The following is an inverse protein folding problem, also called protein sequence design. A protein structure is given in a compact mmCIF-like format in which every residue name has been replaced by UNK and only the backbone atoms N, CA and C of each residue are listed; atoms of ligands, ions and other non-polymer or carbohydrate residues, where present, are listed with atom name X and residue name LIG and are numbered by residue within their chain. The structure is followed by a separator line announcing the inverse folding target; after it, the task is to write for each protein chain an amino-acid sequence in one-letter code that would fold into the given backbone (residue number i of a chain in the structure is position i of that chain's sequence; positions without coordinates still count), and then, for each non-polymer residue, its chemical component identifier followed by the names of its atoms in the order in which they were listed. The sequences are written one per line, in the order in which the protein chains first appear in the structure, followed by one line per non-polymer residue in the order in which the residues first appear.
data_IF_538627705531
#
_entry.id   IF_538627705531
#
_cell.length_a   1.000
_cell.length_b   1.000
_cell.length_c   1.000
_cell.angle_alpha   90.00
_cell.angle_beta   90.00
_cell.angle_gamma   90.00
#
_symmetry.space_group_name_H-M   'P 1'
#
loop_
_entity.id
_entity.type
_entity.pdbx_description
1 polymer ?
#
# COMPACT_ATOMS: atom_id res chain seq x y z
N UNK A 1 29.65 7.18 2.31
CA UNK A 1 29.63 5.31 1.64
C UNK A 1 28.16 5.45 1.53
N UNK A 2 26.43 6.25 1.36
CA UNK A 2 26.80 6.55 0.24
C UNK A 2 25.39 5.32 0.03
N UNK A 3 24.20 5.92 0.74
CA UNK A 3 22.84 5.28 0.20
C UNK A 3 22.87 4.85 -1.13
N UNK A 4 22.93 3.68 -1.73
CA UNK A 4 22.91 3.50 -2.68
C UNK A 4 21.14 2.91 -2.95
N UNK A 5 20.71 4.18 -3.97
CA UNK A 5 19.56 4.38 -4.74
C UNK A 5 19.29 3.81 -5.73
N UNK A 6 18.30 2.45 -5.99
CA UNK A 6 17.76 2.17 -7.09
C UNK A 6 17.08 3.12 -7.61
N UNK A 7 17.34 3.85 -8.84
CA UNK A 7 16.59 4.94 -9.55
C UNK A 7 15.04 4.25 -9.95
N UNK A 8 15.17 2.95 -9.95
CA UNK A 8 13.41 3.03 -10.42
C UNK A 8 12.82 2.69 -8.83
N UNK A 9 13.69 3.08 -7.92
CA UNK A 9 12.52 2.48 -6.69
C UNK A 9 12.40 4.37 -6.41
N UNK A 10 13.05 5.31 -6.52
CA UNK A 10 12.52 6.30 -6.94
C UNK A 10 11.43 7.16 -7.49
N UNK A 11 11.54 6.64 -8.84
CA UNK A 11 11.00 6.91 -9.74
C UNK A 11 9.24 5.76 -8.96
N UNK A 12 9.55 5.07 -8.58
CA UNK A 12 8.39 4.34 -7.89
C UNK A 12 7.54 5.14 -7.04
N UNK A 13 8.25 6.24 -6.06
CA UNK A 13 7.38 7.17 -4.95
C UNK A 13 7.26 7.87 -5.67
N UNK A 14 7.66 8.69 -7.06
CA UNK A 14 7.09 9.48 -7.97
C UNK A 14 6.04 9.03 -8.55
N UNK A 15 6.05 8.14 -8.90
CA UNK A 15 4.44 7.31 -9.57
C UNK A 15 3.07 7.25 -8.28
N UNK A 16 3.93 7.08 -7.15
CA UNK A 16 2.83 6.19 -6.16
C UNK A 16 2.12 7.89 -5.55
N UNK A 17 3.31 9.24 -5.66
CA UNK A 17 2.42 10.34 -5.33
C UNK A 17 1.34 10.78 -6.17
N UNK A 18 2.14 10.69 -7.57
CA UNK A 18 1.10 11.47 -8.61
C UNK A 18 -0.38 10.75 -7.99
N UNK A 19 -0.23 8.90 -8.88
CA UNK A 19 -1.27 8.12 -8.50
C UNK A 19 -2.26 8.75 -7.00
N UNK A 20 -2.00 8.95 -5.90
CA UNK A 20 -2.49 9.42 -4.90
C UNK A 20 -3.14 10.95 -5.01
N UNK A 21 -2.22 11.43 -5.73
CA UNK A 21 -2.67 13.17 -5.75
C UNK A 21 -4.11 12.95 -7.26
N UNK A 22 -4.08 12.10 -7.55
CA UNK A 22 -5.21 11.66 -8.67
C UNK A 22 -6.03 11.46 -8.42
N UNK A 23 -5.89 10.43 -7.70
CA UNK A 23 -7.19 9.85 -6.85
C UNK A 23 -7.97 10.68 -6.36
N UNK A 24 -7.29 11.64 -5.06
CA UNK A 24 -7.75 12.95 -4.69
C UNK A 24 -8.43 13.89 -5.50
N UNK A 25 -7.50 14.55 -6.13
CA UNK A 25 -7.63 15.67 -7.01
C UNK A 25 -7.80 15.77 -8.65
N UNK A 26 -7.96 14.61 -8.91
CA UNK A 26 -8.34 14.46 -10.46
C UNK A 26 -7.15 14.76 -11.45
N UNK A 27 -7.09 14.54 -12.66
CA UNK A 27 -5.90 15.12 -13.21
C UNK A 27 -5.07 16.13 -12.93
N UNK A 28 -4.20 16.56 -13.25
CA UNK A 28 -3.76 17.97 -13.52
C UNK A 28 -3.84 18.60 -14.06
N UNK A 29 -3.83 18.06 -15.69
CA UNK A 29 -4.65 18.66 -16.62
C UNK A 29 -5.91 19.17 -16.19
N UNK A 30 -7.17 18.81 -15.88
CA UNK A 30 -8.57 18.90 -15.83
C UNK A 30 -8.31 20.08 -14.73
N UNK A 31 -7.05 19.63 -13.40
CA UNK A 31 -7.00 21.17 -13.10
C UNK A 31 -6.78 22.78 -13.54
N UNK A 32 -5.42 22.03 -14.84
CA UNK A 32 -5.32 23.20 -15.58
C UNK A 32 -6.16 23.74 -16.53
N UNK A 33 -7.32 22.92 -16.99
CA UNK A 33 -8.24 23.66 -17.76
C UNK A 33 -8.91 23.97 -17.31
N UNK A 34 -9.08 24.09 -16.06
CA UNK A 34 -9.79 25.19 -14.97
C UNK A 34 -9.60 26.65 -14.90
N UNK A 35 -8.43 26.19 -14.11
CA UNK A 35 -7.28 27.38 -14.10
C UNK A 35 -6.22 27.23 -15.16
N UNK A 36 -5.82 28.21 -15.88
CA UNK A 36 -4.95 28.10 -16.69
C UNK A 36 -3.51 28.91 -15.92
N UNK A 37 -3.73 29.83 -15.01
CA UNK A 37 -2.63 30.61 -14.85
C UNK A 37 -1.79 29.66 -13.66
N UNK A 38 -2.21 28.04 -13.25
CA UNK A 38 -2.15 27.34 -12.48
C UNK A 38 -1.89 27.28 -11.05
N UNK A 39 -2.46 28.33 -10.74
CA UNK A 39 -2.72 28.88 -9.10
C UNK A 39 -3.33 27.56 -8.35
N UNK A 40 -4.01 27.23 -8.54
CA UNK A 40 -4.76 26.26 -8.31
C UNK A 40 -4.14 24.96 -8.01
N UNK A 41 -3.57 24.39 -9.10
CA UNK A 41 -2.62 23.33 -9.62
C UNK A 41 -1.55 23.31 -8.27
N UNK A 42 -1.28 24.52 -7.99
CA UNK A 42 0.15 24.53 -7.16
C UNK A 42 -0.32 24.51 -5.64
N UNK A 43 -1.37 24.93 -5.54
CA UNK A 43 -2.26 24.75 -3.91
C UNK A 43 -2.69 24.01 -3.73
N UNK A 44 -2.60 22.91 -4.82
CA UNK A 44 -3.46 21.30 -4.28
C UNK A 44 -1.93 20.58 -4.02
N UNK A 45 -1.29 20.71 -5.10
CA UNK A 45 0.40 19.96 -5.02
C UNK A 45 1.36 20.20 -4.02
N UNK A 46 1.58 21.22 -3.92
CA UNK A 46 2.38 21.62 -2.58
C UNK A 46 1.83 21.44 -1.03
N UNK A 47 0.76 21.70 -0.64
CA UNK A 47 0.57 20.77 0.88
C UNK A 47 0.32 19.31 0.36
N UNK A 48 -0.09 18.70 -0.56
CA UNK A 48 -0.23 17.09 -0.77
C UNK A 48 1.17 16.50 -0.21
N UNK A 49 2.27 17.08 -1.56
CA UNK A 49 3.44 16.79 -1.54
C UNK A 49 4.24 16.58 -0.06
N UNK A 50 3.78 17.92 0.43
CA UNK A 50 4.83 18.10 2.02
C UNK A 50 4.23 17.11 3.18
N UNK A 51 2.49 16.73 2.97
CA UNK A 51 2.18 15.87 3.70
C UNK A 51 2.49 14.01 3.44
N UNK A 52 2.77 13.89 1.81
CA UNK A 52 3.29 12.51 1.51
C UNK A 52 4.91 12.56 2.19
N UNK A 53 5.80 13.32 1.93
CA UNK A 53 7.16 13.63 2.36
C UNK A 53 7.10 13.27 3.94
N UNK A 54 6.42 13.51 4.59
CA UNK A 54 6.41 13.69 5.97
C UNK A 54 6.47 12.26 6.49
N UNK A 55 5.77 10.97 5.60
CA UNK A 55 5.68 9.68 5.72
C UNK A 55 6.93 9.23 5.46
N UNK A 56 7.52 10.07 5.19
CA UNK A 56 8.75 9.59 4.81
C UNK A 56 9.94 9.78 5.09
N UNK A 57 9.86 10.43 6.66
CA UNK A 57 10.47 11.21 7.59
C UNK A 57 10.76 10.49 8.47
N UNK A 58 11.74 10.23 9.14
CA UNK A 58 12.04 9.84 10.30
C UNK A 58 12.65 10.68 11.17
N UNK A 59 12.17 11.06 12.48
CA UNK A 59 12.42 12.59 12.61
C UNK A 59 13.04 13.66 12.13
N UNK A 60 14.39 14.36 11.87
CA UNK A 60 14.42 15.10 11.26
C UNK A 60 15.00 14.37 9.32
N UNK A 61 15.39 13.07 9.03
CA UNK A 61 16.14 12.59 8.29
C UNK A 61 14.52 12.19 7.53
N UNK A 62 14.84 12.58 6.05
CA UNK A 62 14.67 11.77 4.85
C UNK A 62 15.13 10.37 5.11
N UNK A 63 14.10 9.56 4.79
CA UNK A 63 14.34 7.97 4.04
C UNK A 63 13.56 7.86 2.99
N UNK A 64 14.70 7.35 2.22
CA UNK A 64 14.76 7.16 1.02
C UNK A 64 14.91 6.05 0.51
N UNK A 65 13.98 4.90 -0.26
CA UNK A 65 14.53 3.71 -0.35
C UNK A 65 16.21 3.22 -0.64
N UNK A 66 16.48 2.37 0.24
CA UNK A 66 17.98 1.92 0.14
C UNK A 66 18.11 0.54 -0.19
N UNK A 67 19.62 -0.13 -0.04
CA UNK A 67 19.51 -0.96 -0.32
C UNK A 67 18.95 -2.19 0.77
N UNK A 68 18.73 -1.58 1.88
CA UNK A 68 18.45 -2.52 3.35
C UNK A 68 16.80 -3.08 2.96
N UNK A 69 15.87 -1.66 2.15
CA UNK A 69 14.68 -2.28 1.52
C UNK A 69 14.60 -3.19 0.01
N UNK A 70 15.57 -3.97 0.11
CA UNK A 70 15.85 -4.52 -1.55
C UNK A 70 14.64 -5.57 -1.86
N UNK A 71 14.38 -6.34 -0.56
CA UNK A 71 13.11 -7.40 -0.62
C UNK A 71 11.61 -6.65 -0.55
N UNK A 72 11.56 -5.46 -0.67
CA UNK A 72 10.29 -4.71 -0.50
C UNK A 72 9.81 -4.37 -1.86
N UNK A 73 8.62 -3.90 -2.48
CA UNK A 73 8.37 -3.46 -3.82
C UNK A 73 7.58 -2.34 -3.50
N UNK A 74 7.34 -1.22 -4.01
CA UNK A 74 6.32 -0.44 -4.59
C UNK A 74 5.33 -0.39 -5.07
N UNK A 75 4.36 0.20 -5.16
CA UNK A 75 3.24 0.07 -6.00
C UNK A 75 2.81 -1.11 -6.19
N UNK A 76 2.75 -2.24 -4.64
CA UNK A 76 1.97 -3.65 -4.87
C UNK A 76 1.31 -3.42 -3.89
N UNK A 77 0.36 -4.02 -3.97
CA UNK A 77 -0.41 -5.18 -2.76
C UNK A 77 0.30 -5.86 -2.08
N UNK A 78 0.45 -6.34 -0.52
CA UNK A 78 0.48 -7.57 0.02
C UNK A 78 -0.79 -8.11 0.35
N UNK A 79 -1.36 -9.13 -0.46
CA UNK A 79 -2.01 -10.03 -0.39
C UNK A 79 -2.20 -11.00 0.81
N UNK A 80 -3.31 -11.16 1.63
CA UNK A 80 -3.18 -12.27 2.74
C UNK A 80 -3.31 -13.81 1.89
N UNK A 81 -3.14 -14.72 2.68
CA UNK A 81 -3.25 -16.01 1.68
C UNK A 81 -4.17 -16.67 2.55
N UNK A 82 -5.19 -16.72 2.56
CA UNK A 82 -6.74 -17.80 2.70
C UNK A 82 -6.34 -18.89 2.74
N UNK A 83 -6.99 -19.79 3.76
CA UNK A 83 -7.42 -21.17 3.94
C UNK A 83 -9.31 -20.93 3.22
N UNK A 84 -9.44 -22.15 2.39
CA UNK A 84 -10.18 -22.25 1.40
C UNK A 84 -11.78 -21.72 2.50
N UNK A 85 -11.79 -22.01 3.85
CA UNK A 85 -13.22 -21.93 4.12
C UNK A 85 -13.48 -20.18 4.94
N UNK A 86 -12.32 -19.79 4.99
CA UNK A 86 -11.75 -18.15 5.51
C UNK A 86 -12.29 -17.78 4.36
N UNK A 87 -11.94 -17.68 2.46
CA UNK A 87 -12.05 -17.48 1.54
C UNK A 87 -13.65 -17.26 1.05
N UNK A 88 -14.45 -18.26 1.08
CA UNK A 88 -15.91 -18.54 1.30
C UNK A 88 -16.17 -17.37 1.91
N UNK A 89 -16.47 -17.32 3.04
CA UNK A 89 -16.74 -16.02 3.99
C UNK A 89 -16.71 -15.16 3.70
N UNK A 90 -15.44 -14.28 3.15
CA UNK A 90 -15.19 -13.34 2.75
C UNK A 90 -15.52 -12.95 0.99
N UNK A 91 -15.88 -14.19 0.25
CA UNK A 91 -16.51 -14.09 -0.54
C UNK A 91 -17.97 -13.99 -0.89
N UNK A 92 -18.58 -14.81 0.67
CA UNK A 92 -20.09 -14.34 0.71
C UNK A 92 -20.07 -13.03 1.55
N UNK A 93 -19.23 -12.25 2.03
CA UNK A 93 -19.10 -10.74 2.52
C UNK A 93 -19.28 -9.77 1.26
N UNK A 94 -17.99 -9.99 0.38
CA UNK A 94 -18.53 -9.24 -0.57
C UNK A 94 -19.62 -9.13 -1.36
N UNK A 95 -20.56 -10.44 -1.44
CA UNK A 95 -21.79 -10.31 -2.15
C UNK A 95 -23.06 -9.33 -1.33
N UNK A 96 -22.97 -9.45 0.01
CA UNK A 96 -23.50 -9.01 0.84
C UNK A 96 -23.68 -7.46 0.95
N UNK A 97 -22.17 -6.98 0.86
CA UNK A 97 -21.96 -5.71 0.64
C UNK A 97 -22.37 -5.10 -0.94
N UNK A 98 -22.18 -5.76 -1.74
CA UNK A 98 -22.56 -5.54 -3.00
C UNK A 98 -24.23 -5.28 -2.95
N UNK A 99 -24.84 -5.82 -2.27
CA UNK A 99 -25.98 -6.33 -2.33
C UNK A 99 -27.33 -4.54 -1.26
N UNK A 100 -25.98 -4.16 -0.20
CA UNK A 100 -26.24 -2.96 0.52
C UNK A 100 -26.48 -2.10 -0.25
N UNK A 101 -26.36 -2.14 -1.17
CA UNK A 101 -26.53 -0.47 -2.64
C UNK A 101 -27.26 -0.55 -3.57
N UNK A 102 -27.80 -2.14 -3.14
CA UNK A 102 -29.09 -1.86 -4.33
C UNK A 102 -28.77 -2.56 -5.52
N UNK A 103 -29.50 -1.80 -6.87
CA UNK A 103 -29.05 -2.18 -8.46
C UNK A 103 -27.93 -1.61 -8.48
N UNK A 104 -27.24 -0.33 -8.07
CA UNK A 104 -26.07 0.39 -8.58
C UNK A 104 -24.66 -0.25 -7.57
N UNK A 105 -24.01 -0.57 -9.18
CA UNK A 105 -22.71 -1.34 -8.45
C UNK A 105 -21.82 -0.59 -7.62
N UNK A 106 -21.18 -1.31 -6.78
CA UNK A 106 -20.53 -0.50 -5.89
C UNK A 106 -18.83 -1.15 -5.81
N UNK A 107 -17.75 -0.73 -5.33
CA UNK A 107 -16.58 -1.81 -5.10
C UNK A 107 -16.38 -1.79 -3.93
N UNK A 108 -15.97 -2.66 -3.65
CA UNK A 108 -15.22 -2.96 -1.75
C UNK A 108 -13.31 -2.94 -2.50
N UNK A 109 -13.18 -3.21 -1.14
CA UNK A 109 -11.95 -3.08 -0.40
C UNK A 109 -11.55 -3.77 1.02
N UNK A 110 -11.50 -5.09 0.98
CA UNK A 110 -11.33 -5.88 2.06
C UNK A 110 -9.94 -5.71 2.99
N UNK A 111 -9.49 -5.16 3.75
CA UNK A 111 -7.99 -4.92 4.85
C UNK A 111 -8.23 -5.79 5.97
N UNK A 112 -7.30 -6.93 6.25
CA UNK A 112 -6.95 -7.38 7.60
C UNK A 112 -5.23 -6.95 8.06
N UNK A 113 -5.66 -6.26 9.31
CA UNK A 113 -4.40 -4.99 9.72
C UNK A 113 -3.74 -4.29 8.49
N UNK A 114 -3.12 -4.71 7.98
CA UNK A 114 -2.39 -3.86 6.92
C UNK A 114 -1.91 -5.23 5.55
N UNK A 115 -3.10 -6.23 5.30
CA UNK A 115 -2.44 -6.83 4.54
C UNK A 115 -4.23 -6.72 3.62
N UNK A 116 -3.99 -6.95 2.12
CA UNK A 116 -5.22 -7.28 1.04
C UNK A 116 -6.08 -8.48 1.03
N UNK A 117 -7.37 -8.66 1.68
CA UNK A 117 -8.22 -9.90 1.77
C UNK A 117 -8.98 -10.20 0.29
N UNK A 118 -9.47 -8.88 0.42
CA UNK A 118 -10.36 -9.10 -1.35
C UNK A 118 -10.63 -7.39 -1.89
N UNK A 119 -10.78 -7.71 -3.06
CA UNK A 119 -10.98 -6.54 -4.18
C UNK A 119 -11.54 -6.08 -4.82
N UNK A 120 -13.11 -5.56 -5.16
CA UNK A 120 -13.38 -5.80 -6.72
C UNK A 120 -13.03 -4.69 -7.76
N UNK A 121 -11.72 -3.83 -7.38
CA UNK A 121 -11.35 -2.59 -7.91
C UNK A 121 -10.56 -3.65 -9.15
N UNK A 122 -9.93 -2.67 -10.18
CA UNK A 122 -8.53 -2.67 -10.74
C UNK A 122 -7.87 -3.03 -10.12
N UNK A 123 -6.55 -3.64 -10.43
CA UNK A 123 -5.13 -3.34 -9.91
C UNK A 123 -4.50 -2.07 -9.64
N UNK A 124 -4.77 -0.94 -10.77
CA UNK A 124 -3.66 0.19 -10.15
C UNK A 124 -4.76 1.14 -9.17
N UNK A 125 -6.24 0.87 -9.58
CA UNK A 125 -6.74 1.53 -8.21
C UNK A 125 -7.20 0.69 -7.15
N UNK A 126 -6.89 -0.88 -6.83
CA UNK A 126 -6.23 -1.28 -5.67
C UNK A 126 -5.12 -0.70 -5.17
N UNK A 127 -4.37 -0.70 -5.84
CA UNK A 127 -2.76 0.22 -5.35
C UNK A 127 -2.87 1.08 -4.41
N UNK A 128 -3.66 2.13 -5.21
CA UNK A 128 -4.30 3.24 -4.62
C UNK A 128 -4.49 3.26 -3.49
N UNK A 129 -6.42 2.74 -3.85
CA UNK A 129 -6.90 2.66 -2.26
C UNK A 129 -6.05 1.85 -1.39
N UNK A 130 -5.45 1.05 -1.85
CA UNK A 130 -4.58 0.19 -0.36
C UNK A 130 -4.13 1.23 0.13
N UNK A 131 -2.87 1.73 -0.73
CA UNK A 131 -1.74 2.59 -0.29
C UNK A 131 -2.46 3.55 0.61
N UNK A 132 -3.22 4.36 0.59
CA UNK A 132 -4.12 5.13 1.40
C UNK A 132 -4.49 4.46 2.33
N UNK A 133 -5.12 3.49 2.49
CA UNK A 133 -6.12 2.76 3.32
C UNK A 133 -5.11 2.17 4.56
N UNK A 134 -3.80 1.88 4.12
CA UNK A 134 -3.11 1.36 4.96
C UNK A 134 -2.43 2.51 5.47
N UNK A 135 -2.11 4.02 4.83
CA UNK A 135 -1.76 5.25 5.65
C UNK A 135 -2.38 5.91 6.85
N UNK A 136 -3.44 5.73 6.03
CA UNK A 136 -4.82 6.54 7.00
C UNK A 136 -5.65 5.98 7.48
N UNK A 137 -6.33 4.72 6.51
CA UNK A 137 -7.51 3.74 7.76
C UNK A 137 -7.56 2.84 8.18
N UNK A 138 -6.79 2.29 7.88
CA UNK A 138 -6.46 0.78 8.73
C UNK A 138 -6.09 1.15 10.00
N UNK A 139 -6.95 0.22 11.25
CA UNK A 139 -6.84 0.24 12.54
C UNK A 139 -5.02 0.88 13.05
N UNK A 140 -4.20 0.02 12.38
CA UNK A 140 -2.82 0.43 12.94
C UNK A 140 -2.74 1.77 12.41
N UNK A 141 -2.87 2.56 11.37
CA UNK A 141 -2.95 3.80 11.50
C UNK A 141 -3.78 4.98 12.32
N UNK A 142 -4.84 4.51 12.75
CA UNK A 142 -5.43 5.42 13.28
C UNK A 142 -4.76 5.10 15.12
N UNK A 143 -4.81 3.90 15.54
CA UNK A 143 -3.76 3.41 17.00
C UNK A 143 -2.84 3.62 17.30
N UNK A 144 -1.78 4.37 16.36
CA UNK A 144 -0.43 4.28 16.70
C UNK A 144 0.49 3.09 16.91
N UNK A 145 -0.29 1.76 15.95
CA UNK A 145 0.34 0.64 16.55
C UNK A 145 2.04 0.65 16.04
N UNK A 146 2.96 0.07 16.63
CA UNK A 146 3.95 -0.22 16.31
C UNK A 146 4.64 -1.27 15.33
N UNK A 147 3.87 -2.44 15.17
CA UNK A 147 3.32 -3.17 13.78
C UNK A 147 3.20 -3.13 12.99
N UNK A 148 3.84 -2.93 11.43
CA UNK A 148 3.15 -2.89 9.82
C UNK A 148 3.11 -3.61 9.12
N UNK A 149 3.26 -4.60 8.41
CA UNK A 149 3.94 -5.14 6.98
C UNK A 149 3.62 -4.47 6.10
N UNK A 150 3.58 -3.27 6.31
CA UNK A 150 3.35 -2.37 4.73
C UNK A 150 4.85 -1.58 4.84
N UNK A 151 5.32 -1.54 3.73
CA UNK A 151 6.41 -0.62 3.56
C UNK A 151 6.38 1.00 4.05
N UNK A 152 5.17 1.00 3.86
CA UNK A 152 4.76 2.66 4.13
C UNK A 152 4.57 2.98 5.63
N UNK A 153 4.62 1.67 6.59
CA UNK A 153 4.61 2.30 8.22
C UNK A 153 5.56 1.50 8.55
N UNK A 154 6.76 1.80 9.19
CA UNK A 154 8.10 1.37 9.73
C UNK A 154 8.03 0.91 11.04
N UNK A 155 7.69 0.13 11.62
CA UNK A 155 7.91 -0.32 13.07
C UNK A 155 9.23 0.72 13.79
N UNK A 156 9.19 1.36 14.68
CA UNK A 156 10.36 1.52 15.41
C UNK A 156 11.10 0.34 16.02
N UNK A 157 11.64 -0.11 15.40
CA UNK A 157 12.98 -0.99 15.62
C UNK A 157 14.38 -0.19 15.82
N UNK A 158 14.10 -0.38 17.44
CA UNK A 158 15.32 0.75 18.30
C UNK A 158 15.59 1.87 18.24
N UNK A 159 14.89 2.46 18.81
CA UNK A 159 15.43 3.60 19.67
C UNK A 159 14.76 3.96 21.25
N UNK A 160 14.68 3.35 22.15
CA UNK A 160 14.29 3.87 22.88
C UNK A 160 14.17 4.92 23.68
N UNK A 161 14.41 6.67 23.53
CA UNK A 161 14.09 7.37 24.29
C UNK A 161 13.04 8.24 24.17
N UNK A 162 12.57 7.89 25.47
CA UNK A 162 11.28 8.76 26.00
C UNK A 162 11.96 9.98 25.65
N UNK A 163 10.89 10.85 24.68
CA UNK A 163 10.63 11.91 24.51
C UNK A 163 9.24 12.69 24.73
N UNK A 164 9.13 12.76 25.99
CA UNK A 164 7.41 13.81 26.21
C UNK A 164 7.55 15.13 25.08
N UNK A 165 6.16 15.33 24.88
CA UNK A 165 5.80 16.67 24.00
C UNK A 165 7.14 17.68 24.06
N UNK A 166 7.46 18.24 23.29
CA UNK A 166 7.51 19.35 22.74
C UNK A 166 7.68 19.77 21.59
N UNK A 167 6.61 20.91 21.77
CA UNK A 167 6.70 21.73 19.97
C UNK A 167 7.61 22.42 20.01
N UNK A 168 8.93 22.11 19.52
CA UNK A 168 9.73 22.87 18.80
C UNK A 168 9.72 23.06 17.53
N UNK A 169 9.88 24.73 17.61
CA UNK A 169 9.45 25.32 16.45
C UNK A 169 11.11 24.96 15.68
N UNK A 170 10.83 24.59 14.13
CA UNK A 170 11.93 25.13 13.28
C UNK A 170 11.65 26.20 12.91
N UNK A 171 13.35 27.27 13.02
CA UNK A 171 13.47 28.44 12.44
C UNK A 171 13.03 28.20 11.15
N UNK A 172 12.78 29.23 10.26
CA UNK A 172 12.81 29.86 9.05
C UNK A 172 12.03 29.60 7.95
N UNK A 173 11.48 29.59 8.08
CA UNK A 173 10.22 29.93 6.70
C UNK A 173 9.37 30.76 6.83
N UNK A 174 9.37 31.86 5.90
CA UNK A 174 9.10 33.38 6.01
C UNK A 174 7.68 32.91 5.81
N UNK A 175 6.10 32.62 6.42
CA UNK A 175 5.11 32.77 6.17
C UNK A 175 4.64 34.47 5.56
N UNK A 176 4.11 33.83 4.14
CA UNK A 176 3.33 34.67 3.76
C UNK A 176 2.08 34.43 4.73
N UNK A 177 1.49 35.31 5.27
CA UNK A 177 -0.05 34.86 6.46
C UNK A 177 -1.01 35.19 5.39
N UNK A 178 -2.01 34.00 4.61
CA UNK A 178 -2.81 34.17 4.10
C UNK A 178 -3.76 34.91 5.42
N UNK A 179 -4.23 35.53 5.61
CA UNK A 179 -4.86 36.04 6.66
C UNK A 179 -6.70 35.65 6.39
N UNK A 180 -6.81 34.60 7.67
CA UNK A 180 -8.15 33.96 8.03
C UNK A 180 -9.43 35.54 8.17
N UNK A 181 -10.07 35.83 7.24
CA UNK A 181 -10.50 36.57 6.41
C UNK A 181 -12.10 36.24 6.19
N UNK A 182 -13.25 36.62 7.31
CA UNK A 182 -14.58 35.92 6.89
C UNK A 182 -14.95 36.06 5.07
N UNK A 183 -15.42 34.94 4.75
CA UNK A 183 -16.44 34.89 3.37
C UNK A 183 -15.90 33.78 2.24
N UNK A 184 -16.99 32.95 2.37
CA UNK A 184 -16.54 32.24 1.06
C UNK A 184 -15.98 30.43 1.18
N UNK A 185 -16.11 29.69 1.63
CA UNK A 185 -16.37 28.05 1.65
C UNK A 185 -15.64 27.15 0.48
N UNK A 186 -15.21 28.62 -0.89
CA UNK A 186 -15.04 27.70 -1.51
C UNK A 186 -13.46 27.79 -1.91
N UNK A 187 -12.50 27.82 -1.16
CA UNK A 187 -11.13 28.20 -1.20
C UNK A 187 -10.11 27.14 0.02
N UNK A 188 -10.70 26.04 0.54
CA UNK A 188 -10.31 24.97 1.42
C UNK A 188 -10.01 23.80 0.82
N UNK A 189 -8.34 23.59 0.48
CA UNK A 189 -7.84 22.51 -0.20
C UNK A 189 -7.72 21.44 0.51
N UNK A 190 -8.44 20.38 0.33
CA UNK A 190 -8.41 19.26 0.78
C UNK A 190 -7.36 18.92 0.56
N UNK A 191 -6.77 17.93 2.21
CA UNK A 191 -5.22 17.76 2.45
C UNK A 191 -5.70 16.09 3.09
N UNK A 192 -5.93 15.12 2.18
CA UNK A 192 -6.34 13.64 2.41
C UNK A 192 -5.20 12.59 3.43
N UNK A 193 -4.15 13.80 3.06
CA UNK A 193 -2.94 12.51 3.53
C UNK A 193 -2.73 13.41 4.96
N UNK A 194 -3.30 14.25 5.77
CA UNK A 194 -3.14 14.57 7.00
C UNK A 194 -2.87 13.91 8.10
N UNK A 195 -1.92 13.45 9.07
CA UNK A 195 -2.46 12.40 10.05
C UNK A 195 -3.17 12.68 11.52
N UNK A 196 -3.68 12.32 12.16
CA UNK A 196 -4.60 12.22 12.93
C UNK A 196 -5.96 12.85 12.44
N UNK A 197 -6.54 13.16 11.60
CA UNK A 197 -7.39 13.42 10.88
C UNK A 197 -8.57 12.09 10.85
N UNK A 198 -8.71 10.87 10.61
CA UNK A 198 -9.15 10.03 11.06
C UNK A 198 -9.66 9.97 12.17
N UNK A 199 -11.01 9.10 12.54
CA UNK A 199 -11.33 8.37 13.61
C UNK A 199 -12.48 7.87 13.92
N UNK A 200 -12.46 6.55 14.00
CA UNK A 200 -13.98 5.72 14.58
C UNK A 200 -14.68 6.55 15.26
N UNK A 201 -15.91 6.26 14.30
CA UNK A 201 -17.80 6.72 14.59
C UNK A 201 -17.93 5.64 15.62
N UNK A 202 -19.04 6.31 16.55
CA UNK A 202 -19.84 5.22 16.89
C UNK A 202 -20.23 3.63 17.05
N UNK A 203 -20.77 4.11 15.28
CA UNK A 203 -21.58 2.93 14.36
C UNK A 203 -20.26 2.03 13.67
N UNK A 204 -19.22 1.91 13.90
CA UNK A 204 -17.74 1.92 13.50
C UNK A 204 -17.48 1.91 12.19
N UNK A 205 -18.26 3.30 11.49
CA UNK A 205 -17.66 3.88 10.31
C UNK A 205 -16.77 4.76 10.53
N UNK A 206 -15.39 5.22 10.01
CA UNK A 206 -14.69 6.06 10.18
C UNK A 206 -15.23 7.71 9.63
N UNK A 207 -14.84 8.73 10.49
CA UNK A 207 -15.30 9.82 10.45
C UNK A 207 -13.91 10.69 10.04
N UNK A 208 -14.17 11.52 9.44
CA UNK A 208 -12.97 13.00 9.17
C UNK A 208 -13.57 14.64 8.78
N UNK A 209 -13.09 15.36 8.84
CA UNK A 209 -13.30 16.26 9.03
C UNK A 209 -12.42 17.39 7.81
N UNK A 210 -11.64 16.58 7.20
CA UNK A 210 -10.89 17.28 5.96
C UNK A 210 -11.80 17.77 4.64
N UNK A 211 -12.91 16.87 4.47
CA UNK A 211 -13.99 17.25 3.35
C UNK A 211 -14.73 18.33 3.74
N UNK A 212 -14.84 18.54 4.96
CA UNK A 212 -15.74 19.95 5.76
C UNK A 212 -16.35 19.03 6.76
N UNK A 213 -17.03 19.99 7.64
CA UNK A 213 -17.92 19.30 8.52
C UNK A 213 -19.02 18.84 8.07
N UNK A 214 -19.49 17.37 8.11
CA UNK A 214 -20.89 16.29 7.56
C UNK A 214 -20.45 16.26 6.34
N UNK A 215 -18.75 16.29 5.47
CA UNK A 215 -19.12 16.25 4.09
C UNK A 215 -18.55 14.66 4.32
N UNK A 216 -19.14 13.79 3.46
CA UNK A 216 -18.85 12.17 2.90
C UNK A 216 -17.64 12.65 2.16
N UNK A 217 -16.66 11.92 2.45
CA UNK A 217 -15.01 11.43 1.74
C UNK A 217 -15.27 11.55 0.12
N UNK A 218 -14.41 11.83 -0.72
CA UNK A 218 -14.70 11.73 -1.96
C UNK A 218 -13.35 11.21 -2.82
N UNK A 219 -13.08 10.46 -3.94
CA UNK A 219 -11.99 9.54 -4.56
C UNK A 219 -12.48 9.56 -5.84
N UNK A 220 -11.62 9.63 -7.24
CA UNK A 220 -11.72 9.25 -8.17
C UNK A 220 -10.59 7.80 -8.66
N UNK A 221 -11.28 6.99 -8.97
CA UNK A 221 -11.38 5.75 -10.09
C UNK A 221 -10.84 6.24 -10.73
N UNK A 222 -9.33 5.92 -11.08
CA UNK A 222 -7.82 6.29 -12.33
C UNK A 222 -8.81 5.61 -13.63
N UNK A 223 -8.89 3.97 -13.24
CA UNK A 223 -9.32 3.09 -14.58
C UNK A 223 -10.43 3.76 -15.07
N UNK A 224 -12.21 4.42 -14.47
CA UNK A 224 -12.63 4.46 -14.89
C UNK A 224 -13.67 5.50 -14.94
N UNK A 225 -12.30 6.54 -14.78
CA UNK A 225 -12.56 8.39 -14.09
C UNK A 225 -13.85 8.72 -13.15
N UNK A 226 -14.62 7.78 -12.73
CA UNK A 226 -15.29 7.80 -11.92
C UNK A 226 -14.91 8.65 -10.79
N UNK A 227 -16.13 9.25 -10.10
CA UNK A 227 -16.01 9.88 -8.69
C UNK A 227 -16.56 9.11 -7.87
N UNK A 228 -16.34 8.90 -6.63
CA UNK A 228 -16.64 7.80 -5.57
C UNK A 228 -17.14 8.65 -4.12
N UNK A 229 -17.76 8.08 -3.62
CA UNK A 229 -17.50 8.00 -2.05
C UNK A 229 -16.62 7.13 -1.58
N UNK A 230 -15.88 7.32 -0.40
CA UNK A 230 -15.37 6.50 -0.01
C UNK A 230 -15.73 6.43 1.72
N UNK A 231 -16.54 5.29 1.76
CA UNK A 231 -17.11 4.77 2.96
C UNK A 231 -16.16 4.05 4.07
N UNK A 232 -15.24 3.95 4.83
CA UNK A 232 -14.41 3.19 5.46
C UNK A 232 -15.43 2.53 6.78
N UNK A 233 -15.58 0.96 6.84
CA UNK A 233 -16.29 0.69 8.43
C UNK A 233 -14.90 0.00 8.99
N UNK A 234 -15.22 -0.57 10.26
CA UNK A 234 -13.65 -0.88 11.06
C UNK A 234 -14.22 -1.73 12.01
N UNK A 235 -13.98 -3.52 12.12
CA UNK A 235 -14.23 -4.37 13.26
C UNK A 235 -12.88 -4.82 13.47
N UNK A 236 -12.32 -4.63 14.93
CA UNK A 236 -11.19 -5.48 15.46
C UNK A 236 -10.10 -4.78 14.41
N UNK A 237 -9.67 -6.31 13.79
CA UNK A 237 -8.83 -5.95 12.70
C UNK A 237 -8.77 -5.39 11.03
N UNK A 238 -10.20 -6.20 11.15
CA UNK A 238 -10.73 -5.70 9.57
C UNK A 238 -11.23 -4.28 9.28
N UNK A 239 -10.81 -3.86 8.21
CA UNK A 239 -10.68 -2.48 7.66
C UNK A 239 -11.67 -3.06 6.35
N UNK A 240 -12.69 -2.46 6.24
CA UNK A 240 -13.73 -2.67 5.42
C UNK A 240 -13.69 -1.03 4.57
N UNK A 241 -13.36 -0.85 2.99
CA UNK A 241 -13.63 0.84 2.30
C UNK A 241 -14.83 -0.24 1.17
N UNK A 242 -15.73 0.68 1.41
CA UNK A 242 -17.08 0.63 0.46
C UNK A 242 -16.98 1.90 -0.70
N UNK A 243 -16.49 1.74 -1.78
CA UNK A 243 -16.72 2.26 -2.26
C UNK A 243 -18.03 2.94 -3.81
N UNK A 244 -19.16 3.87 -3.92
CA UNK A 244 -20.39 4.12 -3.97
C UNK A 244 -19.80 5.76 -5.04
N UNK A 245 -20.40 5.03 -5.94
CA UNK A 245 -20.92 6.17 -7.22
C UNK A 245 -21.53 7.49 -6.84
N UNK A 246 -20.60 8.38 -7.20
CA UNK A 246 -21.26 9.70 -6.77
C UNK A 246 -22.49 10.29 -7.75
N UNK A 247 -22.54 9.72 -8.67
CA UNK A 247 -23.40 9.83 -9.84
C UNK A 247 -24.88 9.15 -8.95
N UNK A 248 -25.18 8.50 -8.74
CA UNK A 248 -26.21 7.45 -7.45
C UNK A 248 -26.49 8.37 -6.78
N UNK A 249 -25.94 9.03 -5.99
CA UNK A 249 -26.77 9.72 -4.78
C UNK A 249 -26.86 11.04 -5.24
N UNK A 250 -26.22 11.74 -6.23
CA UNK A 250 -26.85 12.78 -6.72
C UNK A 250 -28.02 13.01 -7.68
N UNK A 251 -28.15 11.39 -7.94
CA UNK A 251 -29.68 11.41 -8.99
C UNK A 251 -30.66 10.57 -7.62
N UNK A 252 -30.14 10.67 -6.86
CA UNK A 252 -31.13 10.41 -5.62
C UNK A 252 -31.52 9.20 -5.44
N UNK A 253 -30.88 8.24 -6.55
CA UNK A 253 -30.88 6.72 -5.77
C UNK A 253 -30.61 6.50 -5.06
N UNK A 254 -29.35 6.91 -4.15
CA UNK A 254 -29.35 6.48 -2.98
C UNK A 254 -29.09 7.34 -1.82
N UNK A 255 -29.05 7.26 -0.81
CA UNK A 255 -28.86 8.23 0.25
C UNK A 255 -27.64 7.19 0.81
N UNK A 256 -26.30 7.70 1.65
CA UNK A 256 -25.15 7.51 2.08
C UNK A 256 -25.74 7.04 3.31
N UNK A 257 -26.56 7.39 4.28
CA UNK A 257 -27.02 7.30 5.70
C UNK A 257 -27.63 6.10 5.45
N UNK A 258 -28.61 5.86 4.47
CA UNK A 258 -29.20 4.75 3.95
C UNK A 258 -28.41 3.25 4.15
N UNK A 259 -27.39 3.48 2.83
CA UNK A 259 -26.36 2.26 2.17
C UNK A 259 -25.79 1.93 4.04
N UNK A 260 -24.91 3.01 4.69
CA UNK A 260 -24.69 2.50 6.29
C UNK A 260 -25.54 1.95 7.27
N UNK A 261 -26.40 1.89 6.87
CA UNK A 261 -27.83 1.29 7.62
C UNK A 261 -27.48 0.06 7.27
N UNK A 262 -27.85 -0.44 5.86
CA UNK A 262 -27.57 -1.26 5.41
C UNK A 262 -26.32 -2.50 5.63
N UNK A 263 -25.60 -1.85 5.81
CA UNK A 263 -23.95 -2.61 5.94
C UNK A 263 -23.91 -2.79 7.21
N UNK A 264 -24.86 -2.05 8.52
CA UNK A 264 -24.60 -2.57 9.54
C UNK A 264 -25.67 -3.34 9.89
N UNK A 265 -26.88 -3.55 9.39
CA UNK A 265 -28.21 -4.38 9.62
C UNK A 265 -27.58 -5.84 8.79
N UNK A 266 -27.11 -5.40 7.79
CA UNK A 266 -26.99 -6.88 6.97
C UNK A 266 -25.32 -7.65 7.15
N UNK A 267 -24.64 -6.92 6.78
CA UNK A 267 -23.43 -7.33 6.48
C UNK A 267 -22.76 -7.29 8.09
N UNK A 268 -23.19 -6.81 9.54
CA UNK A 268 -22.80 -6.92 10.39
C UNK A 268 -22.49 -8.60 11.04
N UNK A 269 -22.92 -9.30 10.80
CA UNK A 269 -22.70 -10.98 11.26
C UNK A 269 -21.81 -11.40 10.70
N UNK A 270 -21.94 -11.41 9.03
CA UNK A 270 -20.70 -11.56 8.18
C UNK A 270 -19.31 -11.17 8.88
N UNK A 271 -19.33 -10.11 9.04
CA UNK A 271 -17.86 -9.10 9.05
C UNK A 271 -17.45 -10.05 10.36
N UNK A 272 -18.34 -10.00 11.08
CA UNK A 272 -17.89 -10.76 12.67
C UNK A 272 -17.57 -12.12 12.00
N UNK A 273 -17.75 -12.95 11.70
CA UNK A 273 -17.57 -14.15 11.40
C UNK A 273 -16.01 -14.21 10.63
N UNK A 274 -16.28 -13.37 9.49
CA UNK A 274 -14.98 -12.98 8.91
C UNK A 274 -13.74 -12.72 9.54
N UNK A 275 -14.28 -11.69 10.23
CA UNK A 275 -12.88 -11.67 11.11
C UNK A 275 -12.38 -12.31 12.17
N UNK A 276 -13.14 -13.31 12.86
CA UNK A 276 -13.07 -14.21 13.48
C UNK A 276 -12.56 -15.56 13.04
N UNK A 277 -12.88 -16.07 11.29
CA UNK A 277 -11.99 -17.12 10.97
C UNK A 277 -10.24 -16.94 10.35
N UNK A 278 -10.52 -15.76 9.82
CA UNK A 278 -9.31 -14.96 9.60
C UNK A 278 -8.18 -14.63 10.66
N UNK A 279 -8.93 -13.87 12.16
CA UNK A 279 -8.01 -13.93 12.97
C UNK A 279 -7.67 -15.62 13.53
N UNK A 280 -8.12 -16.99 13.24
CA UNK A 280 -7.75 -18.12 13.64
C UNK A 280 -7.25 -18.62 12.76
N UNK A 281 -6.85 -18.27 11.54
CA UNK A 281 -6.06 -18.65 10.97
C UNK A 281 -4.55 -17.66 10.33
N UNK A 282 -4.38 -16.77 11.29
CA UNK A 282 -3.30 -15.87 11.07
C UNK A 282 -2.45 -16.13 12.06
N UNK A 283 -1.49 -16.23 11.00
CA UNK A 283 0.12 -16.92 11.06
C UNK A 283 0.75 -15.59 12.03
N UNK A 284 0.18 -14.64 12.11
CA UNK A 284 1.15 -13.08 12.49
C UNK A 284 1.88 -12.72 11.99
N UNK A 285 3.00 -11.98 12.48
CA UNK A 285 3.91 -11.01 11.50
C UNK A 285 5.02 -11.91 11.07
N UNK A 286 5.03 -13.26 11.23
CA UNK A 286 5.70 -13.71 10.77
C UNK A 286 4.94 -15.31 9.61
N UNK A 287 3.84 -15.25 9.28
CA UNK A 287 3.24 -15.67 8.40
C UNK A 287 3.84 -15.90 6.98
N UNK A 288 4.57 -15.22 6.57
CA UNK A 288 5.35 -15.64 5.05
C UNK A 288 6.29 -15.89 5.37
N UNK A 289 7.03 -16.04 6.73
CA UNK A 289 8.79 -16.45 7.06
C UNK A 289 8.57 -18.00 6.48
N UNK A 290 9.74 -17.90 5.32
CA UNK A 290 10.25 -19.44 5.10
C UNK A 290 11.35 -19.67 5.70
N UNK A 291 11.85 -20.60 6.18
CA UNK A 291 12.95 -21.17 6.74
C UNK A 291 14.17 -20.89 6.22
N UNK A 292 15.58 -20.58 6.10
CA UNK A 292 15.91 -20.69 5.40
C UNK A 292 16.50 -19.46 3.62
N UNK A 293 15.04 -18.83 3.94
CA UNK A 293 15.01 -18.33 2.43
C UNK A 293 14.95 -16.78 2.59
N UNK A 294 15.36 -15.53 2.30
CA UNK A 294 14.62 -14.24 2.05
C UNK A 294 14.58 -14.33 0.87
N UNK A 295 13.20 -13.53 0.87
CA UNK A 295 12.79 -13.62 -1.05
C UNK A 295 11.92 -12.27 -1.02
N UNK A 296 11.63 -12.00 -1.92
CA UNK A 296 10.25 -11.26 -2.71
C UNK A 296 9.61 -11.96 -3.94
N UNK A 297 8.67 -12.07 -4.10
CA UNK A 297 7.90 -12.25 -5.11
C UNK A 297 7.26 -11.03 -5.37
N UNK A 298 6.93 -10.97 -6.58
CA UNK A 298 6.35 -9.62 -7.58
C UNK A 298 5.27 -10.25 -8.57
N UNK A 299 4.06 -10.08 -8.55
CA UNK A 299 3.31 -10.35 -9.75
C UNK A 299 3.26 -8.92 -10.28
N UNK A 300 3.25 -8.73 -11.45
CA UNK A 300 3.03 -7.06 -12.13
C UNK A 300 2.15 -7.20 -13.00
N UNK A 301 1.16 -8.38 -13.14
CA UNK A 301 -0.30 -8.25 -13.71
C UNK A 301 -1.37 -8.17 -12.50
N UNK A 302 -0.83 -8.33 -11.86
CA UNK A 302 -1.49 -8.01 -10.42
C UNK A 302 -1.39 -7.41 -9.42
N UNK A 303 -0.37 -6.74 -9.62
CA UNK A 303 0.40 -5.31 -8.65
C UNK A 303 0.23 -6.00 -7.10
N UNK A 304 0.76 -7.41 -7.35
CA UNK A 304 0.89 -8.27 -5.96
C UNK A 304 2.28 -8.26 -5.93
N UNK A 305 2.49 -8.28 -4.41
CA UNK A 305 3.71 -8.66 -3.78
C UNK A 305 3.63 -9.94 -2.45
N UNK A 306 4.50 -11.01 -2.70
CA UNK A 306 4.83 -11.20 -0.86
C UNK A 306 6.32 -11.36 -0.86
N UNK A 307 6.90 -11.06 0.05
CA UNK A 307 8.09 -10.69 0.66
C UNK A 307 8.45 -11.78 2.30
N UNK A 308 9.51 -12.22 2.56
CA UNK A 308 9.68 -12.39 3.60
C UNK A 308 9.97 -11.42 4.90
N UNK A 309 9.16 -11.31 6.20
CA UNK A 309 9.29 -10.48 7.26
C UNK A 309 10.63 -9.73 7.83
N UNK A 310 9.88 -8.31 7.51
CA UNK A 310 11.37 -7.49 7.66
C UNK A 310 11.89 -7.55 9.11
N UNK A 311 11.69 -7.84 9.87
CA UNK A 311 12.21 -8.54 11.12
C UNK A 311 13.86 -9.92 10.68
N UNK A 312 13.11 -10.29 9.80
CA UNK A 312 13.82 -11.66 8.85
C UNK A 312 14.84 -10.94 8.11
N UNK A 313 14.50 -10.31 6.92
CA UNK A 313 14.87 -9.05 6.34
C UNK A 313 16.34 -8.73 6.86
N UNK A 314 16.01 -8.06 7.46
CA UNK A 314 17.38 -7.31 8.74
C UNK A 314 18.48 -8.12 9.16
N UNK A 315 18.61 -9.50 9.41
CA UNK A 315 19.22 -10.54 9.43
C UNK A 315 20.38 -11.00 8.68
N UNK A 316 20.20 -10.50 7.35
CA UNK A 316 20.75 -10.44 6.27
C UNK A 316 22.38 -9.57 6.32
N UNK A 317 23.79 -9.83 5.63
CA UNK A 317 24.73 -9.40 5.78
C UNK A 317 24.85 -8.21 4.63
N UNK A 318 25.55 -6.88 4.64
CA UNK A 318 25.36 -5.49 4.52
C UNK A 318 25.90 -6.40 2.82
N UNK A 319 26.19 -6.78 2.72
CA UNK A 319 27.35 -6.96 1.35
C UNK A 319 26.61 -8.30 0.83
N UNK A 320 25.49 -8.83 1.36
CA UNK A 320 24.21 -9.65 0.69
C UNK A 320 23.24 -8.51 -0.16
N UNK A 321 22.92 -7.89 0.81
CA UNK A 321 22.03 -6.73 0.52
C UNK A 321 22.75 -5.95 -0.24
N UNK A 322 23.69 -5.53 -0.43
CA UNK A 322 24.21 -4.56 -1.77
C UNK A 322 24.26 -5.24 -2.81
N UNK A 323 24.70 -6.78 -2.75
CA UNK A 323 24.48 -7.55 -3.75
C UNK A 323 22.83 -8.23 -4.63
N UNK A 324 22.31 -7.68 -3.57
CA UNK A 324 20.72 -7.79 -4.00
C UNK A 324 20.37 -6.47 -4.35
N UNK A 325 20.69 -5.56 -4.41
CA UNK A 325 20.67 -4.29 -4.67
C UNK A 325 20.84 -3.79 -5.50
N UNK A 326 22.35 -4.62 -6.46
CA UNK A 326 22.85 -4.57 -7.83
C UNK A 326 22.17 -5.45 -8.50
N UNK A 327 21.48 -6.54 -8.21
CA UNK A 327 20.78 -7.77 -8.65
C UNK A 327 19.77 -6.93 -9.20
N UNK A 328 18.78 -6.02 -8.10
CA UNK A 328 17.55 -5.71 -8.65
C UNK A 328 17.96 -4.44 -9.98
N UNK A 329 18.58 -3.63 -9.61
CA UNK A 329 19.58 -2.32 -10.87
C UNK A 329 19.59 -2.91 -11.83
N UNK A 330 20.49 -4.44 -11.89
CA UNK A 330 20.54 -4.99 -13.10
C UNK A 330 19.37 -5.61 -13.80
N UNK A 331 18.19 -6.09 -12.99
CA UNK A 331 17.31 -6.45 -13.33
C UNK A 331 16.48 -5.44 -14.16
N UNK A 332 16.46 -4.49 -13.45
CA UNK A 332 15.63 -2.98 -14.31
C UNK A 332 16.04 -2.40 -15.57
N UNK A 333 17.36 -2.31 -15.50
CA UNK A 333 18.36 -2.09 -16.89
C UNK A 333 17.70 -3.33 -17.86
N UNK A 334 18.05 -4.62 -17.68
CA UNK A 334 17.20 -5.54 -18.59
C UNK A 334 16.08 -5.52 -18.88
N UNK A 335 15.24 -5.21 -18.12
CA UNK A 335 13.63 -4.79 -18.50
C UNK A 335 13.47 -3.44 -19.06
N UNK A 336 14.35 -2.28 -19.16
CA UNK A 336 14.74 -1.01 -20.23
C UNK A 336 14.72 -1.74 -21.23
N UNK A 337 15.62 -2.80 -21.63
CA UNK A 337 16.21 -3.04 -22.62
C UNK A 337 15.39 -3.71 -23.75
N UNK A 338 14.53 -4.81 -22.90
CA UNK A 338 14.17 -5.84 -23.48
C UNK A 338 12.63 -5.11 -24.18
N UNK A 339 12.27 -5.46 -25.39
CA UNK A 339 10.75 -4.81 -25.81
C UNK A 339 9.81 -5.49 -25.99
N UNK A 340 10.26 -6.91 -25.24
CA UNK A 340 9.39 -8.09 -24.99
C UNK A 340 9.75 -8.26 -23.55
N UNK A 341 8.52 -8.94 -22.86
CA UNK A 341 9.35 -9.91 -21.82
C UNK A 341 9.17 -11.23 -21.92
N UNK A 342 10.66 -11.25 -21.58
CA UNK A 342 11.52 -12.90 -21.22
C UNK A 342 11.54 -13.21 -20.43
N UNK A 343 11.77 -14.23 -20.58
CA UNK A 343 11.86 -15.02 -18.93
C UNK A 343 13.67 -15.26 -19.46
N UNK A 344 13.96 -14.80 -17.55
CA UNK A 344 15.49 -14.80 -17.68
C UNK A 344 15.62 -15.17 -15.86
N UNK A 345 16.91 -15.43 -15.87
CA UNK A 345 17.35 -15.74 -15.03
C UNK A 345 19.00 -14.60 -14.56
N UNK A 346 18.92 -14.20 -13.23
CA UNK A 346 20.06 -13.15 -12.96
C UNK A 346 20.36 -13.72 -11.65
N UNK A 347 21.99 -14.21 -11.58
CA UNK A 347 22.28 -14.84 -10.49
C UNK A 347 24.03 -13.89 -9.83
N UNK A 348 24.26 -13.41 -8.88
CA UNK A 348 25.37 -12.55 -8.24
C UNK A 348 25.95 -13.48 -7.20
N UNK A 349 27.32 -13.66 -7.20
CA UNK A 349 27.85 -14.60 -6.25
C UNK A 349 28.60 -12.91 -4.86
N UNK A 350 27.76 -12.64 -4.09
CA UNK A 350 28.24 -11.86 -3.33
C UNK A 350 29.64 -11.75 -2.69
N UNK A 351 30.47 -10.85 -2.06
CA UNK A 351 31.71 -11.24 -1.88
C UNK A 351 32.11 -11.49 -0.27
N UNK A 352 30.45 -11.84 0.63
CA UNK A 352 30.47 -12.56 1.73
C UNK A 352 30.27 -14.24 1.32
N UNK A 353 30.10 -14.81 0.13
CA UNK A 353 30.33 -15.95 -0.70
C UNK A 353 28.34 -16.41 -0.88
N UNK A 354 27.56 -15.75 -0.18
CA UNK A 354 26.13 -15.63 -0.74
C UNK A 354 25.74 -15.36 -1.85
N UNK A 355 24.60 -16.34 -2.22
CA UNK A 355 24.06 -15.85 -3.67
C UNK A 355 22.56 -14.70 -3.65
N UNK A 356 23.05 -14.13 -4.67
CA UNK A 356 21.44 -13.85 -5.16
C UNK A 356 21.15 -13.72 -6.23
N UNK A 357 19.73 -14.14 -6.26
CA UNK A 357 19.50 -14.81 -7.93
C UNK A 357 17.70 -14.02 -7.78
N UNK A 358 18.19 -13.83 -9.36
CA UNK A 358 16.38 -13.09 -9.86
C UNK A 358 16.03 -14.29 -10.80
N UNK A 359 14.72 -14.46 -10.62
CA UNK A 359 13.75 -15.39 -12.28
C UNK A 359 12.87 -14.75 -12.42
N UNK A 360 12.32 -14.00 -13.63
CA UNK A 360 11.27 -13.52 -14.07
C UNK A 360 10.89 -14.79 -14.93
N UNK A 361 9.58 -14.48 -15.30
CA UNK A 361 8.79 -15.67 -15.75
C UNK A 361 7.54 -15.13 -15.79
N UNK A 362 7.17 -14.94 -16.93
CA UNK A 362 5.69 -14.49 -17.30
C UNK A 362 4.80 -13.51 -16.54
N UNK A 363 5.65 -12.42 -16.69
CA UNK A 363 5.01 -11.21 -15.92
C UNK A 363 5.33 -11.23 -14.30
N UNK A 364 6.05 -12.43 -13.53
CA UNK A 364 6.55 -12.36 -12.56
C UNK A 364 7.69 -12.07 -12.31
N UNK A 365 7.94 -11.79 -10.92
CA UNK A 365 9.43 -11.72 -10.83
C UNK A 365 9.61 -12.29 -9.18
N UNK A 366 10.68 -13.17 -8.72
CA UNK A 366 11.08 -13.72 -7.76
C UNK A 366 13.01 -13.11 -7.20
N UNK A 367 13.08 -12.54 -6.73
CA UNK A 367 14.15 -11.86 -5.96
C UNK A 367 14.35 -13.06 -5.01
N UNK A 368 15.74 -13.67 -4.56
CA UNK A 368 15.99 -14.49 -3.18
C UNK A 368 17.52 -13.97 -3.10
N UNK A 369 17.79 -13.88 -1.46
CA UNK A 369 19.00 -14.07 -0.68
C UNK A 369 19.21 -15.52 -0.52
N UNK A 370 20.05 -16.24 -0.80
CA UNK A 370 20.66 -17.72 0.09
C UNK A 370 22.18 -17.60 0.88
N UNK A 371 22.37 -17.00 2.17
CA UNK A 371 23.98 -16.92 2.72
C UNK A 371 24.35 -18.22 2.97
N UNK A 372 23.68 -19.25 3.12
CA UNK A 372 23.80 -20.47 3.79
C UNK A 372 24.13 -21.71 2.33
N UNK A 373 23.48 -21.17 0.97
CA UNK A 373 23.78 -21.68 -0.15
C UNK A 373 25.47 -22.51 0.00
N UNK A 374 25.41 -23.43 -0.84
CA UNK A 374 26.71 -24.11 -0.89
C UNK A 374 27.64 -23.25 -1.67
N UNK A 375 28.81 -23.36 -2.00
CA UNK A 375 29.61 -22.62 -2.82
C UNK A 375 29.19 -22.75 -4.49
N UNK A 376 28.85 -23.47 -4.62
CA UNK A 376 28.47 -23.87 -6.38
C UNK A 376 27.06 -22.56 -7.15
N UNK A 377 26.74 -22.50 -7.95
CA UNK A 377 25.64 -21.62 -8.35
C UNK A 377 24.57 -23.13 -8.38
N UNK A 378 25.02 -24.49 -9.17
CA UNK A 378 24.50 -25.65 -9.13
C UNK A 378 23.42 -25.69 -7.62
N UNK A 379 24.10 -25.46 -6.81
CA UNK A 379 23.10 -26.05 -5.58
C UNK A 379 22.50 -24.74 -5.14
N UNK A 380 22.73 -23.44 -5.35
CA UNK A 380 22.13 -22.05 -5.60
C UNK A 380 20.39 -22.00 -6.43
N UNK A 381 20.36 -22.49 -7.31
CA UNK A 381 19.72 -22.76 -8.66
C UNK A 381 18.75 -23.80 -8.12
N UNK A 382 19.32 -25.41 -7.41
CA UNK A 382 18.49 -25.89 -6.61
C UNK A 382 17.73 -25.77 -5.29
N UNK A 383 18.23 -24.59 -5.08
CA UNK A 383 17.49 -24.32 -3.91
C UNK A 383 16.21 -23.48 -4.35
N UNK A 384 16.48 -22.40 -5.15
CA UNK A 384 15.34 -21.73 -6.03
C UNK A 384 14.51 -22.58 -6.81
N UNK A 385 14.90 -23.51 -7.55
CA UNK A 385 13.83 -24.24 -7.94
C UNK A 385 13.15 -25.35 -7.04
N UNK A 386 13.40 -25.37 -5.75
CA UNK A 386 12.93 -26.45 -4.58
C UNK A 386 11.91 -25.34 -4.26
N UNK A 387 12.34 -23.80 -3.89
CA UNK A 387 11.24 -23.07 -3.26
C UNK A 387 10.42 -22.87 -4.18
N UNK A 388 10.45 -22.75 -5.72
CA UNK A 388 9.55 -22.23 -6.25
C UNK A 388 8.68 -23.40 -6.52
N UNK A 389 8.74 -24.48 -6.30
CA UNK A 389 8.21 -25.99 -6.49
C UNK A 389 7.01 -26.17 -5.21
N UNK A 390 7.86 -25.67 -4.26
CA UNK A 390 6.96 -25.63 -2.72
C UNK A 390 5.99 -24.55 -2.43
N UNK A 391 6.45 -23.67 -2.88
CA UNK A 391 5.65 -22.44 -2.69
C UNK A 391 5.15 -21.42 -3.60
N UNK A 392 5.43 -21.65 -4.42
CA UNK A 392 5.19 -20.71 -5.67
C UNK A 392 4.50 -21.83 -6.84
N UNK A 393 4.00 -23.00 -6.70
CA UNK A 393 3.62 -23.71 -7.57
C UNK A 393 3.92 -24.45 -8.70
N UNK A 394 5.63 -24.06 -8.67
CA UNK A 394 6.66 -24.05 -10.26
C UNK A 394 6.21 -22.55 -10.66
N UNK A 395 6.16 -21.42 -10.77
CA UNK A 395 6.00 -20.98 -11.22
C UNK A 395 7.05 -20.21 -11.60
N UNK A 396 8.48 -20.16 -11.41
CA UNK A 396 9.80 -19.86 -11.60
C UNK A 396 10.47 -21.01 -11.61
N UNK A 397 9.86 -22.03 -12.54
CA UNK A 397 10.62 -23.13 -13.14
C UNK A 397 11.13 -23.11 -14.50
N UNK A 398 12.28 -23.36 -14.76
CA UNK A 398 13.25 -23.08 -16.11
C UNK A 398 13.79 -24.24 -16.06
N UNK A 399 12.29 -24.92 -16.90
CA UNK A 399 12.49 -26.36 -17.50
C UNK A 399 12.37 -26.29 -18.82
#
# INVERSE_FOLDING_TARGET
TEAIWRVDALQRILKEVHSLFVMFHGSIRALLDKEPTGGLTRSHLYPFITDYLNDLFTGKKLQLPSFRETLKERGTVQMLTLARDAAIEVQSLVGVLDSCVGTVRCHSVILFHDLLVSTTLSPDDTVDVFTYSVMRLTRNAISSATSSWSYLRKGSSLSQISSRSSSGQVLGSSDPSLHSGNGNNTGRVIRPLQHDKWSKGTDGFLVTDIWGKDATPTIWLQQTQERVYLLTYQHKSLTLVLLVPDNAIVNGELDISFVKHQVIEYASAKILKVEEKISKGWGGENAYHVSGYRYLIVDNDMEVSRASPPGKVATLAKETLLALNKLRETVDSEKSRANEEKDMEISIRAKNNAWVMARLTRGKELYMALEKASETLLDATDSVQRFSNRYCSGAFSMD
#
